data_IF_401332658498
#
_entry.id   IF_401332658498
#
_cell.length_a   1.000
_cell.length_b   1.000
_cell.length_c   1.000
_cell.angle_alpha   90.00
_cell.angle_beta   90.00
_cell.angle_gamma   90.00
#
_symmetry.space_group_name_H-M   'P 1'
#
loop_
_entity.id
_entity.type
_entity.pdbx_description
1 polymer ?
#
# COMPACT_ATOMS: atom_id res chain seq x y z
N UNK A 1 21.64 2.30 28.63
CA UNK A 1 21.85 2.58 29.96
C UNK A 1 23.36 3.12 30.06
N UNK A 2 24.12 4.82 29.58
CA UNK A 2 25.38 4.52 30.06
C UNK A 2 26.10 3.77 30.65
N UNK A 3 27.43 2.97 29.97
CA UNK A 3 27.83 1.84 31.18
C UNK A 3 29.07 2.27 31.87
N UNK A 4 30.13 2.95 30.85
CA UNK A 4 30.95 3.93 31.09
C UNK A 4 30.34 5.32 30.48
N UNK A 5 30.41 6.17 31.85
CA UNK A 5 30.85 7.80 31.72
C UNK A 5 31.90 7.91 32.61
N UNK A 6 33.17 8.88 32.01
CA UNK A 6 34.31 9.55 32.92
C UNK A 6 33.73 10.69 33.37
N UNK A 7 32.58 11.75 32.72
CA UNK A 7 31.94 13.11 33.10
C UNK A 7 30.90 13.10 33.51
N UNK A 8 30.35 12.42 34.26
CA UNK A 8 28.91 12.21 34.94
C UNK A 8 27.90 13.66 35.15
N UNK A 9 28.89 14.53 35.88
CA UNK A 9 28.47 16.03 36.47
C UNK A 9 28.33 16.66 35.51
N UNK A 10 29.61 17.12 33.91
CA UNK A 10 29.30 17.52 32.73
C UNK A 10 28.48 17.11 32.02
N UNK A 11 28.02 15.96 31.53
CA UNK A 11 26.15 15.90 31.60
C UNK A 11 25.45 16.03 32.20
N UNK A 12 24.80 15.90 33.19
CA UNK A 12 24.21 16.51 33.82
C UNK A 12 23.92 18.08 34.29
N UNK A 13 25.01 18.66 33.85
CA UNK A 13 25.21 20.40 33.77
C UNK A 13 24.13 20.32 32.42
N UNK A 14 24.90 19.98 31.38
CA UNK A 14 24.42 19.65 29.76
C UNK A 14 22.83 19.47 29.86
N UNK A 15 22.69 18.61 30.75
CA UNK A 15 20.92 18.39 30.87
C UNK A 15 20.15 18.94 31.63
N UNK A 16 20.38 19.59 32.28
CA UNK A 16 19.88 20.92 33.12
C UNK A 16 19.59 21.95 32.42
N UNK A 17 20.49 22.56 31.54
CA UNK A 17 20.89 23.70 30.85
C UNK A 17 19.23 22.97 29.45
N UNK A 18 19.37 21.84 29.15
CA UNK A 18 18.59 21.49 27.98
C UNK A 18 17.20 21.50 28.71
N UNK A 19 16.74 20.86 29.80
CA UNK A 19 15.43 20.98 30.60
C UNK A 19 14.98 22.53 30.31
N UNK A 20 15.96 23.51 30.76
CA UNK A 20 15.93 25.06 30.68
C UNK A 20 15.50 25.38 29.78
N UNK A 21 16.33 25.36 28.43
CA UNK A 21 15.46 25.60 27.16
C UNK A 21 14.65 24.40 26.28
N UNK A 22 14.10 23.95 26.86
CA UNK A 22 12.79 22.88 26.31
C UNK A 22 11.45 23.60 27.07
N UNK A 23 11.57 24.84 27.77
CA UNK A 23 10.43 25.84 28.01
C UNK A 23 9.15 24.34 28.53
N UNK A 24 9.72 23.18 29.71
CA UNK A 24 8.85 22.68 29.83
C UNK A 24 7.44 22.78 30.86
N UNK A 25 6.29 22.14 30.17
CA UNK A 25 4.99 22.06 31.15
C UNK A 25 4.59 20.92 31.90
N UNK A 26 4.54 20.37 32.59
CA UNK A 26 4.45 19.22 34.17
C UNK A 26 4.70 17.97 33.18
N UNK A 27 4.25 17.75 32.16
CA UNK A 27 4.34 16.74 31.55
C UNK A 27 5.48 16.53 30.40
N UNK A 28 6.15 17.62 30.08
CA UNK A 28 7.21 17.61 29.14
C UNK A 28 8.57 17.42 29.99
N UNK A 29 8.67 18.13 31.22
CA UNK A 29 9.59 17.53 32.52
C UNK A 29 9.62 16.01 33.36
N UNK A 30 8.22 15.21 33.19
CA UNK A 30 8.11 13.87 33.60
C UNK A 30 8.36 13.15 32.94
N UNK A 31 8.45 13.67 31.09
CA UNK A 31 8.80 12.96 30.12
C UNK A 31 10.71 12.80 30.29
N UNK A 32 11.19 13.63 30.58
CA UNK A 32 12.62 14.38 30.81
C UNK A 32 13.00 13.04 31.59
N UNK A 33 12.66 13.53 32.65
CA UNK A 33 13.44 12.10 33.83
C UNK A 33 12.71 10.92 33.22
N UNK A 34 11.94 10.36 32.51
CA UNK A 34 11.90 9.13 32.14
C UNK A 34 12.97 9.00 31.06
N UNK A 35 13.52 9.87 30.58
CA UNK A 35 14.34 9.68 29.25
C UNK A 35 15.75 9.29 30.17
N UNK A 36 15.61 10.77 30.67
CA UNK A 36 17.02 10.74 31.45
C UNK A 36 17.59 9.54 32.47
N UNK A 37 16.42 8.90 33.25
CA UNK A 37 16.44 7.70 34.47
C UNK A 37 16.71 6.56 33.69
N UNK A 38 16.23 6.22 32.31
CA UNK A 38 16.90 5.24 31.25
C UNK A 38 17.64 5.07 30.80
N UNK A 39 18.30 6.15 30.57
CA UNK A 39 19.88 6.12 30.14
C UNK A 39 20.85 5.98 31.12
N UNK A 40 20.53 7.06 32.84
CA UNK A 40 21.98 7.26 33.62
C UNK A 40 21.62 6.60 34.28
N UNK A 41 20.31 6.15 35.24
CA UNK A 41 19.54 5.25 36.10
C UNK A 41 20.13 6.57 37.47
N UNK A 42 20.63 5.64 37.98
CA UNK A 42 21.19 6.58 39.97
C UNK A 42 22.41 7.42 39.77
N UNK A 43 23.12 7.21 38.56
CA UNK A 43 23.79 8.58 38.60
C UNK A 43 23.79 9.70 38.09
N UNK A 44 21.97 9.85 37.72
CA UNK A 44 21.93 11.19 37.68
C UNK A 44 21.34 11.54 38.55
N UNK A 45 20.46 10.85 40.14
CA UNK A 45 20.16 11.31 41.12
C UNK A 45 21.38 11.62 42.62
N UNK A 46 22.39 11.11 42.14
CA UNK A 46 23.60 11.51 42.26
C UNK A 46 24.58 12.47 42.26
N UNK A 47 24.26 13.15 41.05
CA UNK A 47 25.03 13.95 40.47
C UNK A 47 24.36 15.70 40.09
N UNK A 48 23.11 15.43 40.39
CA UNK A 48 21.95 16.47 40.25
C UNK A 48 22.24 17.30 41.60
N UNK A 49 22.12 17.09 42.37
CA UNK A 49 22.21 18.25 43.73
C UNK A 49 23.93 19.28 43.41
N UNK A 50 24.79 18.63 42.91
CA UNK A 50 25.63 19.04 42.66
C UNK A 50 26.19 19.98 41.36
N UNK A 51 25.40 19.91 40.47
CA UNK A 51 24.77 20.59 39.48
C UNK A 51 24.10 21.48 39.72
N UNK A 52 23.24 21.45 40.15
CA UNK A 52 22.04 22.37 40.47
C UNK A 52 22.89 23.80 41.78
N UNK A 53 23.29 22.97 42.49
CA UNK A 53 24.44 24.05 43.51
C UNK A 53 25.56 24.98 42.38
N UNK A 54 26.12 23.95 41.31
CA UNK A 54 26.77 25.51 40.36
C UNK A 54 26.26 26.09 39.83
N UNK A 55 24.67 26.13 39.52
CA UNK A 55 23.96 26.69 38.22
C UNK A 55 22.75 27.27 39.24
N UNK A 56 23.06 27.78 39.97
CA UNK A 56 22.20 28.51 40.77
C UNK A 56 22.83 30.00 41.30
N UNK A 57 24.49 29.94 41.35
CA UNK A 57 25.12 30.86 41.84
C UNK A 57 25.32 32.13 40.12
N UNK A 58 25.31 31.24 39.09
CA UNK A 58 25.51 32.04 37.85
C UNK A 58 24.44 32.82 37.04
N UNK A 59 24.89 33.84 36.18
CA UNK A 59 23.69 34.36 35.85
C UNK A 59 23.87 33.27 34.33
N UNK A 60 22.57 33.95 33.41
CA UNK A 60 22.20 33.40 32.42
C UNK A 60 23.36 32.92 31.31
N UNK A 61 24.07 33.69 31.07
CA UNK A 61 25.14 34.28 30.06
C UNK A 61 26.04 33.14 30.62
N UNK A 62 26.57 32.80 32.28
CA UNK A 62 27.39 31.82 33.13
C UNK A 62 27.16 30.87 32.38
N UNK A 63 25.74 30.43 33.00
CA UNK A 63 25.63 29.08 32.69
C UNK A 63 25.79 28.77 31.53
N UNK A 64 25.81 29.61 29.94
CA UNK A 64 25.41 29.43 28.61
C UNK A 64 26.94 28.71 28.54
N UNK A 65 27.65 29.51 29.22
CA UNK A 65 29.25 29.38 29.38
C UNK A 65 29.87 28.33 29.77
N UNK A 66 29.51 27.62 31.18
CA UNK A 66 29.73 26.79 32.05
C UNK A 66 28.98 25.29 31.20
N UNK A 67 27.77 25.67 30.46
CA UNK A 67 27.59 24.59 29.71
C UNK A 67 27.73 24.28 28.72
N UNK A 68 28.45 24.95 27.71
CA UNK A 68 29.57 24.77 26.81
C UNK A 68 31.52 24.52 27.13
N UNK A 69 31.55 24.65 27.98
CA UNK A 69 32.55 24.25 28.97
C UNK A 69 32.34 22.34 29.30
N UNK A 70 31.45 22.42 29.98
CA UNK A 70 31.03 20.76 30.21
C UNK A 70 31.03 19.94 28.57
N UNK A 71 29.93 20.35 27.83
CA UNK A 71 29.73 19.69 26.29
C UNK A 71 31.49 19.45 25.71
N UNK A 72 32.14 20.35 26.00
CA UNK A 72 33.67 20.18 25.71
C UNK A 72 34.91 19.05 26.06
N UNK A 73 34.00 19.30 27.55
CA UNK A 73 34.68 18.01 28.29
C UNK A 73 34.00 16.38 28.11
N UNK A 74 33.10 16.59 27.32
CA UNK A 74 32.60 15.31 27.25
C UNK A 74 32.80 14.92 25.63
N UNK A 75 33.66 15.69 25.38
CA UNK A 75 34.97 15.27 24.12
C UNK A 75 36.02 13.93 24.31
N UNK A 76 36.18 13.61 25.51
CA UNK A 76 37.34 13.08 26.19
C UNK A 76 36.44 11.69 26.37
N UNK A 77 35.50 11.73 26.01
CA UNK A 77 34.94 10.14 26.44
C UNK A 77 34.58 9.63 25.52
N UNK A 78 34.40 7.89 25.82
CA UNK A 78 34.65 7.21 24.72
C UNK A 78 33.76 7.16 23.26
N UNK A 79 33.95 7.15 21.71
CA UNK A 79 33.46 7.35 20.59
C UNK A 79 31.73 6.83 20.66
N UNK A 80 31.45 5.21 21.43
CA UNK A 80 30.28 4.73 21.45
C UNK A 80 29.59 5.45 22.94
N UNK A 81 29.89 6.22 24.12
CA UNK A 81 29.32 7.20 24.93
C UNK A 81 29.26 8.59 24.31
N UNK A 82 30.02 8.90 23.74
CA UNK A 82 29.57 10.41 22.95
C UNK A 82 28.42 9.83 21.99
N UNK A 83 28.40 8.80 21.06
CA UNK A 83 27.23 8.88 20.41
C UNK A 83 25.76 8.53 21.56
N UNK A 84 25.76 7.39 22.27
CA UNK A 84 24.78 7.24 23.55
C UNK A 84 24.54 8.79 24.23
N UNK A 85 25.74 9.54 24.64
CA UNK A 85 25.26 11.56 25.03
C UNK A 85 24.30 12.02 23.78
N UNK A 86 24.71 11.73 22.52
CA UNK A 86 23.93 12.47 22.03
C UNK A 86 22.67 12.03 21.08
N UNK A 87 22.65 10.64 21.28
CA UNK A 87 20.84 10.09 21.13
C UNK A 87 20.12 10.36 22.33
N UNK A 88 20.71 10.57 23.77
CA UNK A 88 20.05 11.34 24.79
C UNK A 88 19.55 12.43 24.75
N UNK A 89 20.38 13.23 24.02
CA UNK A 89 20.25 14.63 23.74
C UNK A 89 18.73 14.80 22.66
N UNK A 90 19.06 13.79 21.54
CA UNK A 90 17.77 13.68 20.85
C UNK A 90 16.81 13.30 21.15
N UNK A 91 16.49 11.89 22.11
CA UNK A 91 15.81 11.61 22.98
C UNK A 91 14.57 12.61 23.37
N UNK A 92 15.67 14.07 23.99
CA UNK A 92 14.94 14.86 24.78
C UNK A 92 14.52 16.15 24.23
N UNK A 93 15.00 16.21 23.01
CA UNK A 93 14.85 17.54 21.64
C UNK A 93 13.67 17.12 21.25
N UNK A 94 13.32 15.94 20.68
CA UNK A 94 12.45 15.38 19.72
C UNK A 94 11.37 14.80 20.35
N UNK A 95 11.46 14.82 21.86
CA UNK A 95 10.30 14.25 21.94
C UNK A 95 8.78 14.91 21.80
N UNK A 96 8.80 16.09 20.89
CA UNK A 96 7.72 16.97 21.23
C UNK A 96 7.67 16.99 19.68
N UNK A 97 6.17 17.29 19.13
CA UNK A 97 5.99 17.22 17.82
C UNK A 97 6.62 18.72 17.05
N UNK A 98 6.69 19.68 17.98
CA UNK A 98 7.19 20.72 17.64
C UNK A 98 8.76 21.29 17.96
N UNK A 99 10.21 21.52 17.56
CA UNK A 99 11.27 21.71 17.78
C UNK A 99 11.18 22.83 18.38
N UNK A 100 11.77 23.76 19.39
CA UNK A 100 12.01 25.06 19.57
C UNK A 100 13.82 25.60 18.79
N UNK A 101 13.55 26.57 18.18
CA UNK A 101 14.89 27.08 17.71
C UNK A 101 16.18 27.26 18.49
N UNK A 102 15.77 27.36 19.95
CA UNK A 102 16.13 27.40 21.07
C UNK A 102 17.12 26.14 21.38
N UNK A 103 16.41 25.20 21.37
CA UNK A 103 16.76 23.24 21.26
C UNK A 103 17.78 23.20 20.32
N UNK A 104 17.73 23.79 19.33
CA UNK A 104 17.87 23.16 17.89
C UNK A 104 19.69 24.00 17.73
N UNK A 105 19.36 25.18 18.55
CA UNK A 105 20.69 26.00 18.24
C UNK A 105 21.74 24.59 19.51
N UNK A 106 20.95 24.57 20.66
CA UNK A 106 21.73 23.92 21.48
C UNK A 106 22.43 22.22 21.29
N UNK A 107 21.06 21.53 20.13
CA UNK A 107 21.68 20.42 19.20
C UNK A 107 22.49 20.40 18.68
N UNK A 108 23.28 21.94 17.77
CA UNK A 108 23.90 22.02 16.73
C UNK A 108 25.49 22.10 17.55
N UNK A 109 25.63 22.72 18.43
CA UNK A 109 26.94 23.22 19.45
C UNK A 109 27.03 21.73 19.97
N UNK A 110 25.93 21.10 20.48
CA UNK A 110 26.59 19.68 21.01
C UNK A 110 27.36 18.57 20.35
N UNK A 111 26.66 18.47 18.73
CA UNK A 111 27.39 17.69 17.48
C UNK A 111 28.04 18.48 17.22
N UNK A 112 28.58 19.31 17.22
CA UNK A 112 29.96 20.51 16.46
C UNK A 112 31.18 20.16 17.80
N UNK A 113 30.84 20.14 18.91
CA UNK A 113 31.81 20.14 20.16
C UNK A 113 32.00 18.81 20.45
N UNK A 114 31.67 17.61 20.41
CA UNK A 114 31.61 16.06 20.40
C UNK A 114 32.37 15.13 19.46
N UNK A 115 31.91 16.37 17.94
CA UNK A 115 32.49 15.42 16.86
C UNK A 115 32.64 14.47 16.36
N UNK A 116 31.27 13.42 16.34
CA UNK A 116 30.40 12.50 16.49
C UNK A 116 30.54 12.12 15.06
N UNK A 117 31.15 11.90 14.42
CA UNK A 117 30.33 11.07 12.53
C UNK A 117 29.86 9.62 13.01
N UNK A 118 28.54 10.15 13.07
CA UNK A 118 27.35 8.86 13.08
C UNK A 118 26.34 8.38 11.75
N UNK A 119 26.78 8.47 11.12
CA UNK A 119 25.70 8.20 10.36
C UNK A 119 25.82 7.68 8.68
N UNK A 120 25.48 6.77 8.59
CA UNK A 120 26.24 5.84 7.07
C UNK A 120 25.87 6.94 5.77
N UNK A 121 24.26 7.40 5.91
CA UNK A 121 23.61 8.46 4.98
C UNK A 121 23.55 9.44 5.78
N UNK A 122 23.82 11.11 5.19
CA UNK A 122 23.49 12.02 5.89
C UNK A 122 22.06 12.50 4.87
N UNK A 123 21.07 12.98 5.95
CA UNK A 123 19.93 12.85 5.79
C UNK A 123 19.18 14.45 4.89
N UNK A 124 19.05 14.34 3.74
CA UNK A 124 18.46 15.06 2.91
C UNK A 124 16.68 14.91 2.69
N UNK A 125 16.05 16.27 2.22
CA UNK A 125 14.40 16.51 2.08
C UNK A 125 14.78 15.55 0.79
N UNK A 126 15.34 15.70 0.08
CA UNK A 126 15.27 15.35 -1.67
C UNK A 126 14.86 13.80 -1.72
N UNK A 127 16.21 13.15 -0.42
CA UNK A 127 15.84 12.02 0.07
C UNK A 127 14.60 10.94 0.47
N UNK A 128 13.84 11.92 1.32
CA UNK A 128 12.81 11.42 1.77
C UNK A 128 11.76 11.74 1.45
N UNK A 129 11.20 12.39 0.46
CA UNK A 129 10.89 12.59 -0.74
C UNK A 129 10.77 11.62 -1.85
N UNK A 130 11.76 10.93 -2.29
CA UNK A 130 12.04 9.89 -2.95
C UNK A 130 11.44 8.82 -2.04
N UNK A 131 11.89 8.77 -0.78
CA UNK A 131 10.92 6.99 0.10
C UNK A 131 9.15 8.06 0.32
N UNK A 132 9.02 8.56 0.56
CA UNK A 132 7.64 9.41 0.38
C UNK A 132 6.78 8.86 -0.86
N UNK A 133 7.34 8.75 -2.19
CA UNK A 133 6.30 8.68 -3.01
C UNK A 133 7.35 7.32 -3.10
N UNK A 134 8.37 6.31 -2.80
CA UNK A 134 8.57 4.48 -2.26
C UNK A 134 6.88 4.15 -1.80
N UNK A 135 7.20 5.12 -0.97
CA UNK A 135 6.00 4.45 0.30
C UNK A 135 4.51 4.30 -0.48
N UNK A 136 4.11 5.53 -1.12
CA UNK A 136 2.77 5.79 -1.60
C UNK A 136 3.01 4.78 -3.01
N UNK A 137 3.38 4.39 -3.58
CA UNK A 137 3.57 3.27 -4.77
C UNK A 137 3.32 2.07 -4.43
N UNK A 138 4.27 1.56 -3.31
CA UNK A 138 4.27 0.04 -2.49
C UNK A 138 2.95 -0.48 -2.74
N UNK A 139 2.17 0.74 -1.89
CA UNK A 139 0.53 0.23 -1.33
C UNK A 139 0.53 -1.22 -0.32
N UNK A 140 1.33 -1.51 0.36
CA UNK A 140 1.39 -2.18 1.40
C UNK A 140 0.78 -1.62 2.55
N UNK A 141 0.38 -2.58 3.69
CA UNK A 141 -0.04 -2.43 4.25
C UNK A 141 0.29 -2.24 5.88
N UNK A 142 1.73 -2.39 5.46
CA UNK A 142 2.75 -1.75 6.27
C UNK A 142 3.40 -0.79 6.00
N UNK A 143 2.71 0.28 5.35
CA UNK A 143 2.89 1.73 5.15
C UNK A 143 3.01 2.24 6.58
N UNK A 144 3.42 2.09 8.03
CA UNK A 144 3.24 2.81 9.22
C UNK A 144 4.79 3.48 9.00
N UNK A 145 4.74 4.74 9.56
CA UNK A 145 6.31 5.51 9.83
C UNK A 145 6.83 4.77 10.44
N UNK A 146 6.13 3.99 11.23
CA UNK A 146 6.57 3.31 12.52
C UNK A 146 7.59 1.99 12.48
N UNK A 147 7.19 0.63 11.14
CA UNK A 147 7.78 -0.03 11.14
C UNK A 147 8.88 0.18 9.69
N UNK A 148 9.23 1.33 9.27
CA UNK A 148 10.35 1.75 8.51
C UNK A 148 11.35 2.88 9.10
N UNK A 149 10.72 3.05 10.60
CA UNK A 149 11.69 3.94 11.43
C UNK A 149 12.86 3.50 12.03
N UNK A 150 12.86 2.12 11.74
CA UNK A 150 13.97 1.06 12.06
C UNK A 150 14.87 0.97 11.40
N UNK A 151 14.73 1.06 10.21
CA UNK A 151 15.60 0.94 9.26
C UNK A 151 16.36 2.31 8.64
N UNK A 152 15.39 3.47 9.10
CA UNK A 152 16.09 4.65 8.86
C UNK A 152 17.22 5.49 9.69
N UNK A 153 16.37 5.03 11.25
CA UNK A 153 17.46 4.92 12.42
C UNK A 153 18.42 4.58 11.62
N UNK A 154 19.19 2.99 11.58
CA UNK A 154 19.95 2.59 11.57
C UNK A 154 20.87 3.37 10.59
N UNK A 155 20.55 4.12 9.24
CA UNK A 155 21.38 4.60 8.17
C UNK A 155 21.89 6.16 8.31
N UNK A 156 20.49 6.75 9.04
CA UNK A 156 20.42 7.86 8.91
C UNK A 156 20.10 8.70 10.28
N UNK A 157 20.13 7.76 11.24
CA UNK A 157 19.43 8.70 12.72
C UNK A 157 18.40 9.02 13.32
N UNK A 158 18.21 9.18 14.09
CA UNK A 158 16.43 9.67 14.68
C UNK A 158 16.55 11.13 14.79
N UNK A 159 16.54 12.15 13.80
CA UNK A 159 16.49 13.65 13.25
C UNK A 159 15.90 13.33 11.83
N UNK A 160 15.77 11.81 11.55
CA UNK A 160 14.82 11.81 9.80
C UNK A 160 13.83 12.66 9.92
N UNK A 161 12.64 12.60 11.36
CA UNK A 161 11.33 13.13 11.58
C UNK A 161 11.51 14.70 10.46
N UNK A 162 12.04 15.50 10.97
CA UNK A 162 11.75 17.11 10.06
C UNK A 162 12.39 17.05 8.35
N UNK A 163 13.12 15.95 7.94
CA UNK A 163 12.90 15.91 6.91
C UNK A 163 12.12 15.14 6.10
N UNK A 164 11.58 14.30 6.97
CA UNK A 164 10.18 13.19 6.32
C UNK A 164 8.67 14.02 6.33
N UNK A 165 9.15 15.56 7.57
CA UNK A 165 7.73 16.30 7.44
C UNK A 165 8.10 16.91 6.14
N UNK A 166 9.02 17.84 6.21
CA UNK A 166 9.36 18.98 5.06
C UNK A 166 8.93 18.24 3.47
N UNK A 167 9.68 17.01 3.36
CA UNK A 167 9.14 15.54 2.14
C UNK A 167 7.31 15.89 1.96
N UNK A 168 7.37 15.53 3.30
CA UNK A 168 5.38 15.16 3.27
C UNK A 168 4.98 16.61 2.55
N UNK A 169 4.87 17.32 3.03
CA UNK A 169 4.23 18.97 2.77
C UNK A 169 4.91 19.77 1.12
N UNK A 170 5.90 18.74 0.92
CA UNK A 170 6.33 19.29 -0.37
C UNK A 170 5.64 18.21 -1.47
N UNK A 171 4.75 17.17 -0.91
CA UNK A 171 4.09 16.36 -1.98
C UNK A 171 2.24 15.95 -2.04
N UNK A 172 2.17 16.58 -0.19
CA UNK A 172 1.01 16.46 0.02
C UNK A 172 0.02 17.25 -1.26
N UNK A 173 0.24 17.73 -1.78
CA UNK A 173 -0.60 18.62 -2.95
C UNK A 173 -0.86 17.99 -4.35
N UNK A 174 0.07 17.53 -4.82
CA UNK A 174 0.09 16.64 -5.98
C UNK A 174 -0.12 15.20 -6.61
N UNK A 175 -0.19 14.89 -7.82
CA UNK A 175 -1.32 13.74 -8.12
C UNK A 175 0.42 12.62 -8.57
N UNK A 176 0.26 11.63 -8.24
CA UNK A 176 1.46 10.57 -8.15
C UNK A 176 2.46 11.25 -9.29
N UNK A 177 1.68 11.09 -10.94
CA UNK A 177 2.80 11.57 -11.65
C UNK A 177 3.54 12.68 -12.14
N UNK A 178 2.98 13.43 -10.93
CA UNK A 178 3.57 14.68 -10.75
C UNK A 178 4.99 14.45 -9.43
N UNK A 179 4.47 13.68 -8.87
CA UNK A 179 4.99 13.38 -7.37
C UNK A 179 6.06 12.28 -8.05
N UNK A 180 6.17 11.81 -9.18
CA UNK A 180 7.24 10.59 -9.46
C UNK A 180 8.58 11.82 -10.48
N UNK A 181 7.53 12.56 -11.34
CA UNK A 181 8.59 13.33 -12.12
C UNK A 181 9.48 14.41 -11.39
N UNK A 182 8.66 14.99 -10.34
CA UNK A 182 9.50 15.88 -8.96
C UNK A 182 10.34 15.30 -8.52
N UNK A 183 10.39 14.21 -8.03
CA UNK A 183 11.33 13.31 -7.03
C UNK A 183 12.54 12.66 -8.00
N UNK A 184 12.20 12.27 -9.27
CA UNK A 184 13.33 12.54 -10.82
C UNK A 184 13.78 13.65 -10.85
N UNK A 185 13.63 14.61 -10.76
CA UNK A 185 14.29 16.34 -10.81
C UNK A 185 15.19 16.15 -8.99
N UNK A 186 14.51 16.09 -8.34
CA UNK A 186 15.01 16.49 -7.42
C UNK A 186 16.45 15.07 -6.57
N UNK A 187 16.31 13.88 -7.31
CA UNK A 187 17.51 12.74 -6.73
C UNK A 187 19.03 13.29 -7.83
N UNK A 188 18.70 14.11 -8.73
CA UNK A 188 20.07 14.77 -9.48
C UNK A 188 20.70 15.69 -8.63
N UNK A 189 19.99 16.35 -7.64
CA UNK A 189 20.62 17.05 -6.19
C UNK A 189 21.75 16.16 -5.78
N UNK A 190 21.33 14.79 -6.04
CA UNK A 190 22.44 13.63 -4.79
C UNK A 190 23.58 13.16 -5.69
N UNK A 191 23.37 13.64 -6.93
CA UNK A 191 24.58 13.17 -7.72
C UNK A 191 25.78 13.02 -7.36
N UNK A 192 26.20 14.26 -6.79
CA UNK A 192 27.74 14.61 -6.21
C UNK A 192 27.87 14.11 -4.65
N UNK A 193 27.12 13.52 -3.96
CA UNK A 193 27.94 12.65 -2.87
C UNK A 193 28.56 11.83 -2.74
N UNK A 194 29.23 11.51 -2.00
CA UNK A 194 30.21 10.87 -1.76
C UNK A 194 29.75 8.96 -1.90
N UNK A 195 30.97 8.00 -2.77
CA UNK A 195 30.31 6.47 -3.36
C UNK A 195 29.86 5.97 -2.10
N UNK A 196 30.35 6.08 -1.23
CA UNK A 196 30.22 5.33 -0.20
C UNK A 196 28.97 5.45 0.19
N UNK A 197 28.38 6.93 0.21
CA UNK A 197 26.64 7.42 1.07
C UNK A 197 25.79 6.66 -0.33
N UNK A 198 26.47 6.18 -1.30
CA UNK A 198 25.75 6.14 -2.70
C UNK A 198 25.20 4.39 -2.43
N UNK A 199 26.08 3.76 -2.06
CA UNK A 199 26.31 2.76 -1.95
C UNK A 199 25.31 2.22 -0.54
N UNK A 200 25.22 2.95 0.53
CA UNK A 200 24.64 2.95 1.77
C UNK A 200 22.82 3.41 1.54
N UNK A 201 22.46 4.02 0.55
CA UNK A 201 21.54 4.49 0.39
C UNK A 201 20.60 3.36 -0.52
N UNK A 202 21.50 3.09 -1.64
CA UNK A 202 21.03 1.99 -2.23
C UNK A 202 20.74 0.31 -2.02
N UNK A 203 21.32 0.15 -0.83
CA UNK A 203 21.50 -1.05 -0.01
C UNK A 203 20.45 -0.66 1.12
N UNK A 204 20.25 0.53 1.35
CA UNK A 204 18.61 1.15 2.48
C UNK A 204 17.44 0.78 1.70
N UNK A 205 17.59 1.48 0.43
CA UNK A 205 16.42 1.04 -0.04
C UNK A 205 16.12 0.05 -1.00
N UNK A 206 17.50 -1.14 -0.64
CA UNK A 206 16.99 -2.40 -0.90
C UNK A 206 16.52 -2.79 -0.03
N UNK A 207 16.85 -2.80 1.40
CA UNK A 207 16.03 -3.34 2.52
C UNK A 207 14.86 -2.70 2.69
N UNK A 208 14.71 -1.93 2.54
CA UNK A 208 13.27 -1.28 2.14
C UNK A 208 12.03 -1.76 1.44
N UNK A 209 12.38 -2.57 0.32
CA UNK A 209 12.03 -3.01 -0.80
C UNK A 209 11.96 -4.23 -0.92
N UNK A 210 13.03 -5.18 -0.43
CA UNK A 210 12.93 -6.21 -0.22
C UNK A 210 12.06 -7.00 1.32
N UNK A 211 11.74 -5.74 2.13
CA UNK A 211 11.71 -6.71 3.40
C UNK A 211 9.81 -7.24 3.94
N UNK A 212 9.14 -7.27 2.70
CA UNK A 212 8.43 -8.21 2.46
C UNK A 212 8.29 -9.34 1.49
N UNK A 213 9.33 -9.60 0.89
CA UNK A 213 10.19 -10.24 -0.21
C UNK A 213 9.02 -9.97 -1.47
N UNK A 214 7.94 -8.80 -1.72
CA UNK A 214 7.51 -8.58 -3.03
C UNK A 214 8.48 -7.39 -3.60
N UNK A 215 7.95 -7.42 -4.96
CA UNK A 215 8.81 -6.04 -5.68
C UNK A 215 7.50 -5.93 -6.67
N UNK A 216 6.85 -4.99 -6.58
CA UNK A 216 5.90 -4.82 -7.65
C UNK A 216 6.55 -3.70 -8.76
N UNK A 217 5.85 -3.72 -10.27
CA UNK A 217 6.52 -3.24 -10.99
C UNK A 217 6.09 -1.62 -10.88
N UNK A 218 5.63 -1.20 -9.87
CA UNK A 218 5.47 0.28 -9.97
C UNK A 218 6.94 -0.10 -8.68
N UNK A 219 7.11 -0.15 -7.96
CA UNK A 219 8.32 -0.46 -7.53
C UNK A 219 9.71 -0.36 -8.18
N UNK A 220 9.85 -1.29 -9.08
CA UNK A 220 11.17 -1.62 -9.94
C UNK A 220 10.90 0.06 -10.67
N UNK A 221 10.15 0.92 -11.09
CA UNK A 221 9.95 2.05 -11.85
C UNK A 221 11.06 3.08 -10.98
N UNK A 222 10.18 2.80 -9.61
CA UNK A 222 10.72 3.69 -8.45
C UNK A 222 12.20 3.85 -8.12
N UNK A 223 12.30 2.43 -8.46
CA UNK A 223 14.31 1.92 -7.58
C UNK A 223 15.07 2.58 -9.07
N UNK A 224 14.42 1.97 -10.57
CA UNK A 224 15.46 2.43 -12.02
C UNK A 224 15.43 3.79 -11.50
N UNK A 225 14.82 4.58 -11.27
CA UNK A 225 14.87 6.06 -10.98
C UNK A 225 16.05 6.54 -9.97
N UNK A 226 16.17 5.57 -8.80
CA UNK A 226 17.15 5.96 -7.90
C UNK A 226 18.50 5.24 -8.54
N UNK A 227 18.54 4.17 -8.77
CA UNK A 227 20.12 3.98 -9.43
C UNK A 227 20.16 5.10 -10.71
N UNK A 228 19.45 5.08 -11.92
CA UNK A 228 19.85 6.40 -12.47
C UNK A 228 20.25 7.59 -12.35
N UNK A 229 19.88 8.09 -11.05
CA UNK A 229 20.36 9.52 -10.61
C UNK A 229 21.21 9.23 -9.65
N UNK A 230 21.34 8.29 -8.97
CA UNK A 230 22.57 8.37 -8.30
C UNK A 230 23.90 7.47 -9.10
N UNK A 231 23.45 7.01 -10.06
CA UNK A 231 24.94 6.28 -10.88
C UNK A 231 25.26 5.39 -10.03
N UNK A 232 24.71 4.35 -9.53
CA UNK A 232 25.17 3.31 -9.06
C UNK A 232 24.22 2.06 -9.41
N UNK A 233 25.01 1.00 -9.84
CA UNK A 233 24.46 -0.29 -10.16
C UNK A 233 23.94 -1.14 -8.64
N UNK A 234 22.86 -1.75 -9.28
CA UNK A 234 21.96 -2.71 -8.27
C UNK A 234 22.87 -3.46 -7.55
N UNK A 235 22.45 -3.58 -6.31
CA UNK A 235 23.53 -4.43 -5.08
C UNK A 235 23.09 -6.08 -4.70
N UNK A 236 21.64 -6.43 -4.93
CA UNK A 236 21.60 -7.54 -5.19
C UNK A 236 20.86 -7.43 -6.99
N UNK A 237 22.14 -8.86 -7.20
CA UNK A 237 21.40 -9.45 -8.33
C UNK A 237 20.23 -10.05 -7.55
N UNK A 238 19.11 -9.63 -8.88
CA UNK A 238 17.57 -9.84 -8.55
C UNK A 238 18.14 -11.69 -8.67
N UNK A 239 17.91 -12.35 -7.00
CA UNK A 239 17.09 -13.92 -7.36
C UNK A 239 16.04 -13.82 -8.22
N UNK A 240 15.34 -13.43 -9.31
CA UNK A 240 14.70 -14.03 -9.79
C UNK A 240 15.38 -15.70 -10.04
N UNK A 241 14.65 -16.80 -9.33
CA UNK A 241 14.55 -18.12 -9.10
C UNK A 241 14.64 -18.67 -10.51
N UNK A 242 15.62 -18.42 -10.77
CA UNK A 242 15.92 -18.54 -12.39
C UNK A 242 16.29 -20.04 -12.89
N UNK A 243 15.21 -20.81 -13.17
CA UNK A 243 15.20 -22.32 -13.86
C UNK A 243 15.13 -20.96 -15.18
N UNK A 244 15.51 -21.54 -16.12
CA UNK A 244 15.43 -21.00 -17.38
C UNK A 244 14.14 -20.99 -18.20
N UNK A 245 13.29 -21.80 -17.71
CA UNK A 245 12.15 -22.66 -17.83
C UNK A 245 10.31 -20.92 -17.29
N UNK A 246 11.34 -20.34 -16.11
CA UNK A 246 10.46 -19.62 -15.79
C UNK A 246 10.67 -17.90 -16.74
N UNK A 247 12.09 -18.07 -16.74
CA UNK A 247 11.93 -16.57 -17.58
C UNK A 247 11.87 -16.86 -18.90
N UNK A 248 11.55 -18.01 -19.76
CA UNK A 248 11.08 -18.59 -20.77
C UNK A 248 9.68 -17.97 -20.73
N UNK A 249 8.97 -18.30 -19.37
CA UNK A 249 7.42 -18.27 -19.50
C UNK A 249 7.69 -16.82 -19.23
N UNK A 250 7.81 -16.05 -18.87
CA UNK A 250 7.92 -13.98 -18.38
C UNK A 250 7.99 -14.12 -19.72
N UNK A 251 8.61 -14.05 -20.56
CA UNK A 251 9.10 -13.76 -21.82
C UNK A 251 8.07 -14.01 -22.79
N UNK A 252 7.33 -14.75 -22.96
CA UNK A 252 6.16 -15.39 -23.17
C UNK A 252 4.94 -14.91 -23.20
N UNK A 253 4.59 -14.66 -21.62
CA UNK A 253 3.15 -14.16 -21.15
C UNK A 253 3.47 -12.44 -21.81
N UNK A 254 4.48 -11.21 -21.61
CA UNK A 254 4.98 -10.59 -21.90
C UNK A 254 4.91 -9.99 -23.30
N UNK A 255 4.89 -11.24 -24.09
CA UNK A 255 4.85 -11.07 -25.67
C UNK A 255 3.78 -10.85 -26.20
N UNK A 256 3.86 -9.88 -27.19
CA UNK A 256 2.21 -9.01 -27.73
C UNK A 256 2.10 -10.05 -28.87
N UNK A 257 2.60 -10.91 -29.08
CA UNK A 257 2.62 -11.85 -30.34
C UNK A 257 1.31 -12.80 -29.64
N UNK A 258 1.87 -13.61 -28.56
CA UNK A 258 0.91 -14.59 -27.80
C UNK A 258 -0.36 -13.99 -27.29
N UNK A 259 0.20 -12.84 -26.58
CA UNK A 259 -1.36 -11.52 -26.48
C UNK A 259 -2.41 -11.79 -27.28
N UNK A 260 -2.00 -11.32 -28.53
CA UNK A 260 -2.68 -11.17 -29.73
C UNK A 260 -3.21 -12.46 -30.46
N UNK A 261 -1.98 -13.99 -29.97
CA UNK A 261 -3.10 -15.14 -30.86
C UNK A 261 -4.00 -15.19 -29.74
N UNK A 262 -3.94 -15.36 -28.50
CA UNK A 262 -4.87 -15.73 -27.22
C UNK A 262 -6.44 -14.46 -28.08
N UNK A 263 -5.73 -13.51 -28.12
CA UNK A 263 -7.37 -11.97 -28.46
C UNK A 263 -7.98 -13.06 -29.67
N UNK A 264 -7.20 -13.44 -30.46
CA UNK A 264 -7.80 -14.32 -31.63
C UNK A 264 -8.69 -14.95 -31.39
N UNK A 265 -8.35 -15.63 -30.58
CA UNK A 265 -8.71 -17.21 -30.21
C UNK A 265 -10.15 -16.97 -29.79
N UNK A 266 -10.00 -16.16 -28.92
CA UNK A 266 -11.21 -15.68 -28.16
C UNK A 266 -12.33 -14.99 -29.19
N UNK A 267 -12.10 -14.13 -30.25
CA UNK A 267 -12.88 -14.14 -30.71
C UNK A 267 -13.53 -14.99 -31.52
N UNK A 268 -12.56 -15.90 -32.19
CA UNK A 268 -13.05 -17.32 -32.84
C UNK A 268 -14.08 -18.51 -31.69
N UNK A 269 -13.58 -18.41 -30.75
CA UNK A 269 -14.41 -18.95 -29.76
C UNK A 269 -16.29 -18.55 -29.52
N UNK A 270 -16.05 -16.84 -29.45
CA UNK A 270 -17.00 -15.95 -29.40
C UNK A 270 -18.59 -16.78 -30.95
N UNK A 271 -17.51 -16.64 -31.91
CA UNK A 271 -18.39 -17.08 -33.15
C UNK A 271 -18.46 -18.61 -33.21
N UNK A 272 -17.68 -19.22 -32.78
CA UNK A 272 -18.08 -20.31 -33.05
C UNK A 272 -19.46 -21.13 -31.40
N UNK A 273 -19.62 -20.47 -30.63
CA UNK A 273 -20.41 -20.22 -29.66
C UNK A 273 -21.63 -19.98 -30.54
N UNK A 274 -22.12 -18.92 -31.39
CA UNK A 274 -22.82 -18.75 -31.61
C UNK A 274 -23.18 -19.85 -33.05
N UNK A 275 -22.39 -20.28 -33.34
CA UNK A 275 -22.73 -21.73 -34.28
C UNK A 275 -23.50 -22.33 -33.81
N UNK A 276 -22.68 -23.24 -32.80
CA UNK A 276 -23.32 -24.28 -31.96
C UNK A 276 -24.39 -23.85 -31.40
N UNK A 277 -25.28 -23.23 -31.55
CA UNK A 277 -26.41 -23.11 -31.17
C UNK A 277 -27.61 -23.34 -32.21
N UNK A 278 -27.20 -23.41 -33.60
CA UNK A 278 -27.76 -24.54 -34.42
C UNK A 278 -27.03 -26.08 -34.21
N UNK A 279 -29.11 -26.48 -34.10
CA UNK A 279 -28.65 -28.03 -33.65
C UNK A 279 -28.04 -28.61 -35.01
N UNK A 280 -28.88 -27.86 -36.29
CA UNK A 280 -28.46 -28.27 -37.53
C UNK A 280 -27.02 -28.71 -37.97
N UNK A 281 -26.04 -27.15 -37.78
CA UNK A 281 -24.70 -27.49 -38.14
C UNK A 281 -24.04 -28.38 -36.93
N UNK A 282 -24.29 -28.14 -35.73
CA UNK A 282 -23.43 -29.25 -34.63
C UNK A 282 -24.24 -30.72 -35.17
N UNK A 283 -24.78 -30.98 -35.47
CA UNK A 283 -25.25 -32.88 -35.72
C UNK A 283 -24.57 -32.82 -37.05
N UNK A 284 -24.41 -32.31 -38.14
CA UNK A 284 -23.99 -32.72 -39.38
C UNK A 284 -22.13 -32.88 -39.06
N UNK A 285 -21.88 -32.25 -38.35
CA UNK A 285 -19.84 -32.55 -37.47
C UNK A 285 -20.14 -32.42 -36.47
N UNK A 286 -20.44 -33.52 -35.67
CA UNK A 286 -20.52 -33.33 -34.08
C UNK A 286 -18.85 -33.57 -33.82
N UNK A 287 -17.99 -34.69 -34.48
CA UNK A 287 -16.71 -34.57 -34.28
C UNK A 287 -15.81 -33.65 -33.97
N UNK A 288 -16.08 -33.01 -35.53
CA UNK A 288 -15.50 -31.53 -35.21
C UNK A 288 -15.50 -30.79 -34.50
N UNK A 289 -16.93 -30.26 -34.38
CA UNK A 289 -17.05 -29.28 -32.99
C UNK A 289 -16.72 -29.85 -31.79
N UNK A 290 -16.44 -31.46 -31.06
CA UNK A 290 -16.16 -31.74 -30.14
C UNK A 290 -14.35 -31.47 -30.38
N UNK A 291 -13.79 -31.83 -31.21
CA UNK A 291 -12.30 -31.50 -31.43
C UNK A 291 -12.08 -30.22 -31.37
N UNK A 292 -12.79 -28.72 -31.70
CA UNK A 292 -12.64 -27.58 -31.61
C UNK A 292 -12.44 -27.43 -30.23
N UNK A 293 -13.72 -28.19 -29.56
CA UNK A 293 -14.36 -27.13 -28.37
C UNK A 293 -12.96 -27.75 -27.29
N UNK A 294 -12.37 -28.87 -27.63
CA UNK A 294 -11.00 -29.27 -26.43
C UNK A 294 -10.06 -28.50 -27.06
N UNK A 295 -9.76 -28.40 -28.38
CA UNK A 295 -8.55 -27.99 -28.36
C UNK A 295 -8.45 -26.32 -27.54
N UNK A 296 -9.67 -25.67 -27.92
CA UNK A 296 -9.83 -24.54 -27.23
C UNK A 296 -9.51 -24.17 -25.95
N UNK A 297 -10.23 -25.63 -25.21
CA UNK A 297 -9.93 -25.37 -23.95
C UNK A 297 -8.74 -25.64 -23.23
N UNK A 298 -7.86 -26.25 -24.15
CA UNK A 298 -6.40 -26.84 -23.69
C UNK A 298 -5.68 -25.61 -24.30
N UNK A 299 -6.01 -24.82 -24.84
CA UNK A 299 -5.01 -23.62 -25.29
C UNK A 299 -5.39 -22.25 -23.81
N UNK A 300 -6.57 -22.92 -23.63
CA UNK A 300 -7.01 -21.73 -22.52
C UNK A 300 -5.97 -22.47 -21.22
N UNK A 301 -6.31 -23.56 -20.82
CA UNK A 301 -5.56 -24.09 -20.09
C UNK A 301 -3.66 -24.17 -20.10
N UNK A 302 -3.09 -23.65 -20.88
CA UNK A 302 -1.70 -23.18 -21.43
C UNK A 302 -1.49 -22.12 -21.32
N UNK A 303 -2.55 -21.00 -21.50
CA UNK A 303 -2.52 -19.34 -21.41
C UNK A 303 -2.20 -19.54 -19.99
N UNK A 304 -3.17 -19.61 -18.89
CA UNK A 304 -3.04 -20.20 -17.28
C UNK A 304 -1.55 -20.40 -16.82
N UNK A 305 -1.61 -21.92 -17.33
CA UNK A 305 -0.42 -21.99 -16.71
C UNK A 305 0.52 -21.02 -17.60
N UNK A 306 0.63 -20.68 -18.29
CA UNK A 306 1.66 -19.50 -18.92
C UNK A 306 1.72 -18.52 -17.54
N UNK A 307 0.55 -18.12 -17.51
CA UNK A 307 0.39 -16.77 -16.45
C UNK A 307 0.50 -17.26 -15.05
N UNK A 308 0.86 -18.51 -14.55
CA UNK A 308 0.54 -18.77 -13.64
C UNK A 308 1.85 -19.30 -13.06
N UNK A 309 2.14 -19.83 -13.57
CA UNK A 309 3.74 -20.84 -13.53
C UNK A 309 4.78 -19.48 -12.86
N UNK A 310 4.98 -18.03 -13.68
CA UNK A 310 6.21 -17.36 -13.64
C UNK A 310 5.66 -16.89 -11.71
N UNK A 311 4.69 -16.73 -11.35
CA UNK A 311 4.00 -16.50 -10.25
C UNK A 311 3.85 -17.69 -9.31
N UNK A 312 4.37 -19.04 -10.04
CA UNK A 312 4.11 -20.51 -8.54
C UNK A 312 4.64 -20.07 -7.30
N UNK A 313 5.45 -19.13 -7.17
CA UNK A 313 6.08 -19.21 -5.83
C UNK A 313 5.21 -18.54 -4.69
N UNK A 314 4.46 -17.37 -5.58
CA UNK A 314 3.80 -16.61 -4.67
C UNK A 314 2.16 -16.26 -5.31
N UNK A 315 1.64 -17.99 -5.04
CA UNK A 315 -0.16 -18.04 -5.56
C UNK A 315 -0.84 -17.11 -5.21
N UNK A 316 -0.76 -16.47 -3.74
CA UNK A 316 -1.48 -14.99 -3.43
C UNK A 316 -1.91 -13.69 -4.64
N UNK A 317 -0.55 -13.55 -5.31
CA UNK A 317 -0.46 -12.06 -5.72
C UNK A 317 -1.29 -12.81 -7.09
N UNK A 318 -1.23 -13.62 -7.72
CA UNK A 318 -1.89 -14.53 -8.79
C UNK A 318 -3.53 -14.60 -8.95
N UNK A 319 -4.07 -15.06 -7.57
CA UNK A 319 -5.16 -14.59 -6.51
C UNK A 319 -5.69 -13.33 -6.20
N UNK A 320 -4.85 -12.07 -5.81
CA UNK A 320 -5.06 -10.57 -5.83
C UNK A 320 -6.05 -10.27 -6.93
N UNK A 321 -5.88 -10.52 -7.99
CA UNK A 321 -6.55 -10.20 -9.40
C UNK A 321 -7.57 -11.24 -9.32
N UNK A 322 -8.75 -9.94 -9.43
CA UNK A 322 -10.27 -11.05 -9.89
C UNK A 322 -10.33 -11.04 -11.19
N UNK A 323 -9.73 -10.78 -12.28
CA UNK A 323 -9.94 -11.58 -13.99
C UNK A 323 -9.09 -12.48 -13.68
N UNK A 324 -8.07 -12.99 -13.46
CA UNK A 324 -6.91 -14.16 -13.09
C UNK A 324 -7.99 -15.26 -12.79
N UNK A 325 -8.10 -15.32 -11.69
CA UNK A 325 -9.17 -16.02 -10.61
C UNK A 325 -10.00 -16.35 -11.29
N UNK A 326 -10.86 -15.58 -12.16
CA UNK A 326 -12.44 -15.60 -12.84
C UNK A 326 -11.87 -16.52 -14.37
N UNK A 327 -11.28 -15.80 -14.39
CA UNK A 327 -10.34 -16.66 -15.54
C UNK A 327 -9.94 -18.02 -15.25
N UNK A 328 -9.21 -18.27 -14.21
CA UNK A 328 -9.21 -19.97 -13.49
C UNK A 328 -9.76 -20.48 -13.72
N UNK A 329 -10.94 -20.18 -12.85
CA UNK A 329 -12.64 -20.67 -12.65
C UNK A 329 -12.96 -21.39 -13.62
N UNK A 330 -13.15 -20.30 -14.70
CA UNK A 330 -13.58 -20.92 -16.24
C UNK A 330 -13.00 -21.84 -16.98
N UNK A 331 -11.86 -21.83 -16.46
CA UNK A 331 -10.85 -23.45 -17.55
C UNK A 331 -11.22 -24.03 -16.65
N UNK A 332 -11.38 -24.38 -15.02
CA UNK A 332 -10.96 -25.39 -14.54
C UNK A 332 -12.54 -26.47 -14.67
N UNK A 333 -13.39 -25.24 -14.39
CA UNK A 333 -14.87 -25.53 -14.32
C UNK A 333 -15.59 -26.40 -16.15
N UNK A 334 -14.64 -26.03 -16.51
CA UNK A 334 -14.42 -26.46 -18.60
C UNK A 334 -14.03 -27.95 -18.33
N UNK A 335 -13.48 -28.27 -17.66
CA UNK A 335 -12.61 -29.74 -17.84
C UNK A 335 -13.99 -30.87 -16.20
N UNK A 336 -14.22 -29.60 -15.70
CA UNK A 336 -15.16 -30.84 -14.55
C UNK A 336 -16.36 -31.53 -15.17
N UNK A 337 -16.64 -32.77 -14.78
CA UNK A 337 -17.75 -33.67 -15.42
C UNK A 337 -18.78 -33.33 -14.30
N UNK A 338 -19.63 -32.07 -14.85
CA UNK A 338 -20.59 -32.05 -14.08
C UNK A 338 -21.42 -33.19 -14.39
N UNK A 339 -21.70 -34.33 -14.28
CA UNK A 339 -22.28 -35.05 -14.58
C UNK A 339 -23.74 -35.21 -14.10
N UNK A 340 -24.73 -34.31 -13.13
CA UNK A 340 -25.83 -33.97 -13.06
C UNK A 340 -26.18 -32.65 -13.40
N UNK A 341 -25.54 -31.78 -13.65
CA UNK A 341 -26.25 -30.84 -14.00
C UNK A 341 -25.60 -30.09 -15.67
N UNK A 342 -26.40 -30.07 -16.37
CA UNK A 342 -26.15 -29.92 -18.24
C UNK A 342 -26.09 -28.29 -18.10
N UNK A 343 -27.25 -27.67 -17.23
CA UNK A 343 -27.35 -25.93 -17.56
C UNK A 343 -26.31 -25.42 -17.23
N UNK A 344 -26.06 -26.03 -16.23
CA UNK A 344 -24.44 -25.41 -15.77
C UNK A 344 -23.24 -25.24 -16.32
N UNK A 345 -23.25 -26.83 -17.33
CA UNK A 345 -22.39 -27.06 -18.48
C UNK A 345 -22.39 -25.84 -19.94
N UNK A 346 -23.76 -25.65 -19.45
CA UNK A 346 -24.22 -25.01 -21.10
C UNK A 346 -23.90 -23.18 -20.53
N UNK A 347 -24.09 -22.76 -19.56
CA UNK A 347 -23.67 -21.35 -18.72
C UNK A 347 -22.36 -21.39 -18.75
N UNK A 348 -21.52 -22.74 -17.93
CA UNK A 348 -20.06 -22.11 -18.31
C UNK A 348 -19.28 -22.10 -19.22
N UNK A 349 -19.95 -22.54 -21.01
CA UNK A 349 -19.35 -22.57 -22.07
C UNK A 349 -19.66 -21.48 -22.48
N UNK A 350 -21.05 -20.40 -22.45
CA UNK A 350 -21.44 -19.14 -22.44
C UNK A 350 -20.40 -17.99 -21.73
N UNK A 351 -19.69 -18.20 -20.26
CA UNK A 351 -19.14 -17.54 -19.50
C UNK A 351 -17.86 -16.93 -20.56
N UNK A 352 -17.47 -18.51 -21.45
CA UNK A 352 -16.17 -18.36 -21.90
C UNK A 352 -16.19 -16.88 -22.49
N UNK A 353 -17.36 -16.68 -23.09
CA UNK A 353 -17.64 -15.10 -23.99
C UNK A 353 -17.41 -14.04 -23.55
N UNK A 354 -17.34 -13.68 -21.66
CA UNK A 354 -17.17 -13.12 -20.83
C UNK A 354 -15.26 -12.59 -20.65
N UNK A 355 -14.40 -13.19 -21.19
CA UNK A 355 -13.16 -12.99 -21.38
C UNK A 355 -12.86 -12.10 -22.53
N UNK A 356 -13.80 -11.58 -23.25
CA UNK A 356 -13.61 -10.44 -23.95
C UNK A 356 -13.37 -8.99 -23.05
N UNK A 357 -14.02 -9.21 -21.57
CA UNK A 357 -14.16 -7.86 -20.59
C UNK A 357 -12.83 -7.78 -20.41
N UNK A 358 -11.94 -8.84 -20.04
CA UNK A 358 -10.09 -8.63 -19.65
C UNK A 358 -9.67 -7.63 -20.95
N UNK A 359 -10.08 -7.74 -22.04
CA UNK A 359 -9.07 -7.58 -23.92
C UNK A 359 -9.42 -6.33 -23.82
N UNK A 360 -10.77 -5.74 -23.49
CA UNK A 360 -10.90 -4.50 -24.21
C UNK A 360 -11.36 -3.71 -22.34
N UNK A 361 -10.05 -2.71 -21.94
CA UNK A 361 -10.44 -2.18 -21.10
C UNK A 361 -11.37 -0.98 -20.65
N UNK A 362 -11.64 -0.12 -21.89
CA UNK A 362 -12.98 0.34 -21.19
C UNK A 362 -14.55 -0.87 -21.09
N UNK A 363 -14.69 -1.96 -21.79
CA UNK A 363 -15.57 -2.49 -21.38
C UNK A 363 -15.18 -3.17 -19.44
N UNK A 364 -13.88 -3.50 -19.33
CA UNK A 364 -13.70 -3.95 -17.81
C UNK A 364 -14.47 -2.70 -16.86
N UNK A 365 -13.68 -1.48 -17.49
CA UNK A 365 -14.54 -0.14 -16.36
C UNK A 365 -16.11 0.35 -16.68
N UNK A 366 -16.80 -0.10 -17.77
CA UNK A 366 -18.02 -0.03 -17.44
C UNK A 366 -18.64 -1.20 -16.59
N UNK A 367 -18.21 -2.53 -17.18
CA UNK A 367 -18.73 -3.60 -15.62
C UNK A 367 -17.96 -3.09 -14.12
N UNK A 368 -16.70 -2.74 -14.00
CA UNK A 368 -16.31 -2.45 -12.73
C UNK A 368 -17.39 -1.54 -12.18
N UNK A 369 -17.64 -0.46 -13.18
CA UNK A 369 -18.05 0.27 -12.24
C UNK A 369 -20.06 0.46 -12.22
N UNK A 370 -20.56 -0.54 -12.60
CA UNK A 370 -21.77 -1.20 -12.71
C UNK A 370 -21.79 -1.78 -10.82
N UNK A 371 -20.83 -3.00 -11.25
CA UNK A 371 -20.53 -3.35 -9.91
C UNK A 371 -20.39 -2.76 -8.76
N UNK A 372 -19.47 -1.80 -8.95
CA UNK A 372 -19.58 -0.89 -7.51
C UNK A 372 -20.52 0.30 -7.31
N UNK A 373 -21.19 0.53 -7.88
CA UNK A 373 -22.78 1.13 -7.83
C UNK A 373 -24.02 -0.05 -7.53
N UNK A 374 -23.66 -0.97 -6.95
CA UNK A 374 -24.63 -2.26 -6.71
C UNK A 374 -25.16 -1.60 -5.66
N UNK A 375 -23.77 -1.38 -4.67
CA UNK A 375 -24.12 -1.02 -2.97
C UNK A 375 -25.06 -0.09 -2.74
N UNK A 376 -25.14 1.40 -3.48
CA UNK A 376 -26.27 2.29 -3.67
C UNK A 376 -27.66 1.75 -3.96
N UNK A 377 -27.67 0.91 -5.18
CA UNK A 377 -28.67 0.02 -6.18
C UNK A 377 -29.46 -0.51 -5.14
N UNK A 378 -28.75 -1.35 -4.33
CA UNK A 378 -28.93 -2.02 -3.62
C UNK A 378 -30.01 -1.61 -2.77
N UNK A 379 -29.55 -0.58 -1.66
CA UNK A 379 -30.30 0.13 -1.25
C UNK A 379 -31.54 0.29 -1.39
N UNK A 380 -31.21 1.07 -2.65
CA UNK A 380 -32.90 1.19 -3.44
C UNK A 380 -33.73 0.50 -3.68
N UNK A 381 -33.13 -0.95 -4.33
CA UNK A 381 -34.14 -1.96 -4.71
C UNK A 381 -34.47 -2.74 -2.93
N UNK A 382 -33.92 -2.48 -1.80
CA UNK A 382 -34.61 -2.88 -0.30
C UNK A 382 -36.23 -1.85 -0.35
N UNK A 383 -35.96 -0.77 -0.60
CA UNK A 383 -36.58 0.41 -0.46
C UNK A 383 -37.90 0.10 -1.70
N UNK A 384 -37.59 -0.46 -2.36
CA UNK A 384 -38.51 -0.67 -4.14
C UNK A 384 -39.66 -1.87 -3.54
N UNK A 385 -38.62 -3.14 -2.60
CA UNK A 385 -39.23 -4.48 -2.53
C UNK A 385 -39.84 -3.70 -1.06
N UNK A 386 -39.65 -3.61 -0.53
CA UNK A 386 -40.36 -3.10 0.81
C UNK A 386 -42.06 -2.31 0.26
N UNK A 387 -42.12 -0.80 -0.74
CA UNK A 387 -42.78 -0.33 -0.83
C UNK A 387 -43.95 -1.22 -1.67
N UNK A 388 -43.26 -2.16 -2.67
CA UNK A 388 -43.99 -3.27 -3.29
C UNK A 388 -44.70 -4.20 -2.07
N UNK A 389 -43.85 -5.02 -1.35
CA UNK A 389 -44.81 -5.93 -0.35
C UNK A 389 -46.28 -5.23 0.38
N UNK A 390 -45.69 -3.61 0.92
CA UNK A 390 -46.73 -2.93 1.31
C UNK A 390 -47.95 -2.93 0.79
N UNK A 391 -47.54 -2.01 -0.47
CA UNK A 391 -48.72 -2.36 -1.34
C UNK A 391 -49.31 -3.87 -2.28
N UNK A 392 -48.20 -4.70 -2.19
CA UNK A 392 -48.87 -6.52 -2.02
C UNK A 392 -49.64 -6.83 -1.54
N UNK A 393 -49.62 -6.39 0.34
CA UNK A 393 -50.16 -6.92 1.34
C UNK A 393 -51.93 -5.94 0.90
N UNK A 394 -51.70 -4.77 1.03
CA UNK A 394 -52.97 -3.68 0.18
C UNK A 394 -53.29 -4.24 -0.85
N UNK A 395 -53.14 -4.30 -1.87
CA UNK A 395 -53.64 -5.17 -3.15
C UNK A 395 -54.80 -6.62 -2.80
N UNK A 396 -53.49 -7.44 -2.63
CA UNK A 396 -54.36 -8.46 -2.18
C UNK A 396 -55.19 -8.58 -1.31
N UNK A 397 -55.44 -7.73 -0.22
CA UNK A 397 -56.90 -7.61 0.69
C UNK A 397 -57.92 -6.89 -0.13
N UNK A 398 -57.76 -5.66 -0.62
CA UNK A 398 -58.68 -4.79 -1.74
C UNK A 398 -58.79 -5.56 -2.94
N UNK A 399 -58.01 -6.19 -3.58
CA UNK A 399 -58.52 -6.59 -5.12
C UNK A 399 -58.97 -7.78 -5.46
N UNK A 400 -58.42 -8.91 -4.07
CA UNK A 400 -58.20 -10.14 -4.54
C UNK A 400 -59.79 -10.69 -5.05
N UNK A 401 -60.68 -10.15 -4.68
CA UNK A 401 -61.85 -10.54 -5.11
C UNK A 401 -62.86 -10.40 -6.34
N UNK A 402 -62.15 -9.45 -6.51
CA UNK A 402 -62.39 -8.46 -8.29
C UNK A 402 -61.35 -9.31 -8.98
N UNK A 403 -60.07 -9.10 -8.78
CA UNK A 403 -59.67 -9.71 -9.80
C UNK A 403 -58.08 -10.79 -8.87
N UNK A 404 -58.63 -11.68 -8.84
CA UNK A 404 -58.14 -13.11 -8.68
C UNK A 404 -56.88 -13.97 -8.95
N UNK A 405 -56.23 -12.85 -10.52
CA UNK A 405 -55.36 -13.44 -11.13
C UNK A 405 -54.56 -12.81 -11.10
N UNK A 406 -54.73 -11.24 -10.72
CA UNK A 406 -53.43 -10.90 -10.24
C UNK A 406 -52.90 -10.09 -8.80
N UNK A 407 -54.45 -10.04 -8.28
CA UNK A 407 -54.55 -9.91 -6.96
C UNK A 407 -54.57 -10.67 -5.56
N UNK A 408 -54.62 -12.21 -6.45
CA UNK A 408 -55.23 -13.48 -5.56
C UNK A 408 -54.29 -14.23 -4.23
N UNK A 409 -52.84 -13.90 -4.61
CA UNK A 409 -52.19 -14.63 -3.66
C UNK A 409 -50.97 -13.22 -3.44
N UNK A 410 -50.38 -13.26 -2.54
CA UNK A 410 -49.13 -11.95 -1.89
C UNK A 410 -48.31 -12.25 -3.28
N UNK A 411 -47.72 -13.22 -3.07
CA UNK A 411 -47.11 -13.52 -4.09
C UNK A 411 -46.75 -13.16 -5.77
N UNK A 412 -48.06 -13.36 -6.28
CA UNK A 412 -48.65 -13.00 -7.83
C UNK A 412 -48.49 -11.69 -7.32
N UNK A 413 -49.57 -10.89 -5.95
CA UNK A 413 -49.62 -9.66 -5.96
C UNK A 413 -48.22 -8.87 -6.35
N UNK A 414 -47.50 -8.69 -5.54
CA UNK A 414 -45.78 -8.16 -5.55
C UNK A 414 -45.19 -8.91 -6.93
N UNK A 415 -45.25 -9.43 -7.59
CA UNK A 415 -44.88 -9.71 -9.48
C UNK A 415 -45.76 -9.23 -10.32
N UNK A 416 -47.15 -8.59 -10.10
CA UNK A 416 -48.04 -8.04 -10.71
C UNK A 416 -47.57 -6.44 -10.36
N UNK A 417 -47.43 -6.19 -9.06
CA UNK A 417 -47.08 -4.65 -8.63
C UNK A 417 -45.55 -4.53 -9.60
N UNK A 418 -44.59 -5.36 -9.29
CA UNK A 418 -43.02 -5.34 -10.01
C UNK A 418 -43.34 -5.12 -11.40
N UNK A 419 -44.52 -5.52 -11.99
CA UNK A 419 -44.69 -5.31 -13.69
C UNK A 419 -45.04 -3.95 -13.76
N UNK A 420 -45.74 -3.51 -12.80
CA UNK A 420 -47.01 -1.96 -13.00
C UNK A 420 -45.26 -1.10 -12.66
N UNK A 421 -44.96 -1.48 -11.85
CA UNK A 421 -43.74 -0.40 -11.33
C UNK A 421 -42.53 -0.44 -12.42
N UNK A 422 -42.19 -0.70 -13.15
CA UNK A 422 -42.01 -0.79 -14.74
C UNK A 422 -42.76 -0.08 -15.88
N UNK A 423 -43.66 0.14 -14.96
CA UNK A 423 -44.56 0.92 -16.40
C UNK A 423 -45.36 -0.17 -17.11
N UNK A 424 -45.01 -1.17 -16.77
CA UNK A 424 -45.74 -2.40 -17.87
C UNK A 424 -46.86 -3.07 -17.40
N UNK A 425 -48.43 -2.97 -18.22
CA UNK A 425 -49.35 -3.30 -18.08
C UNK A 425 -50.29 -2.77 -16.62
N UNK A 426 -49.59 -1.77 -15.99
CA UNK A 426 -49.98 -1.28 -15.38
C UNK A 426 -51.78 -0.79 -15.89
N UNK A 427 -52.20 -0.22 -16.84
CA UNK A 427 -53.54 0.02 -17.43
C UNK A 427 -54.13 -0.95 -17.46
N UNK A 428 -54.12 -2.12 -17.36
CA UNK A 428 -54.86 -3.40 -17.32
C UNK A 428 -55.19 -3.60 -15.65
N UNK A 429 -54.67 -3.79 -15.67
CA UNK A 429 -54.61 -3.61 -13.41
C UNK A 429 -55.31 -2.74 -12.86
N UNK A 430 -55.13 -1.46 -13.90
CA UNK A 430 -56.54 -0.09 -13.60
C UNK A 430 -57.70 -0.39 -13.99
N UNK A 431 -57.94 -0.49 -15.40
CA UNK A 431 -59.18 -0.72 -15.70
C UNK A 431 -60.11 -2.35 -15.35
N UNK A 432 -59.00 -3.20 -14.91
CA UNK A 432 -60.18 -4.46 -14.22
C UNK A 432 -60.42 -3.80 -12.45
N UNK A 433 -60.38 -3.32 -12.14
CA UNK A 433 -60.44 -2.83 -10.93
C UNK A 433 -61.47 -1.21 -11.05
N UNK A 434 -61.74 -0.88 -12.36
CA UNK A 434 -62.71 0.19 -12.82
C UNK A 434 -64.00 -0.26 -13.21
N UNK A 435 -63.94 -1.87 -13.12
CA UNK A 435 -65.46 -2.43 -13.53
C UNK A 435 -65.60 -3.51 -12.91
#
# INVERSE_FOLDING_TARGET
MIKRLQNPLELVISLKMLNVISLSDEESEKRIEKIVSKHLGKKYDEFEPTADQQLESLDDDEKVQLTRQSLLKLQDEEDSTKKEILLMFEEIIFADEEVLSSERTFYDIAKRLLQVNTYEIEPSVELFEYLNVLNYVSSSDFASIDEFAEIWIKYMGPDIRVYYNEAYQNLKDLDLETQIHKVGGDLRKLQNIDEQQKISIRTMVEEIIFSDDEFTEEEKIVYELLLENLGVEPGIEQTESSSGTFQLLNNIEQSRLFNNFINIVIILTGIIVGVETSEEIVQSNPALFHFIDLSIKYIFFIEILIRFLPNWNKPISFLSDGWNVFDSLLVIGSFLPFGSYPFVLRILRLLRFTRIFRQIPQLRIIVVSLLQSTKPIGFVGVLLLLLIYIYGVIGTTAFSKNDPVHFGELPITMISLLRAATFEDWTDLMYIQMY
#
